data_IF_925708553201
#
_entry.id   IF_925708553201
#
_cell.length_a   1.000
_cell.length_b   1.000
_cell.length_c   1.000
_cell.angle_alpha   90.00
_cell.angle_beta   90.00
_cell.angle_gamma   90.00
#
_symmetry.space_group_name_H-M   'P 1'
#
loop_
_entity.id
_entity.type
_entity.pdbx_description
1 polymer ?
#
# COMPACT_ATOMS: atom_id res chain seq x y z
N UNK A 1 39.42 -31.38 -10.01
CA UNK A 1 38.09 -30.89 -9.15
C UNK A 1 37.97 -30.37 -8.27
N UNK A 2 38.64 -30.21 -7.24
CA UNK A 2 38.53 -29.64 -5.71
C UNK A 2 38.33 -28.08 -6.02
N UNK A 3 39.76 -27.47 -6.64
CA UNK A 3 39.88 -26.31 -6.60
C UNK A 3 38.73 -25.76 -8.10
N UNK A 4 38.51 -26.46 -8.84
CA UNK A 4 37.69 -25.59 -9.93
C UNK A 4 35.86 -25.14 -8.71
N UNK A 5 35.66 -26.32 -7.74
CA UNK A 5 34.62 -26.11 -6.95
C UNK A 5 34.56 -24.93 -6.26
N UNK A 6 36.09 -25.07 -5.65
CA UNK A 6 36.11 -23.63 -4.56
C UNK A 6 36.19 -22.22 -5.44
N UNK A 7 36.48 -22.57 -6.45
CA UNK A 7 36.17 -21.06 -7.65
C UNK A 7 34.65 -20.50 -7.89
N UNK A 8 34.01 -22.31 -8.13
CA UNK A 8 32.85 -21.94 -8.78
C UNK A 8 31.94 -21.40 -6.94
N UNK A 9 32.10 -21.98 -5.93
CA UNK A 9 31.22 -21.27 -4.78
C UNK A 9 31.79 -20.49 -4.49
N UNK A 10 33.43 -19.57 -4.77
CA UNK A 10 33.60 -18.18 -4.71
C UNK A 10 32.77 -17.51 -5.60
N UNK A 11 33.02 -17.40 -6.67
CA UNK A 11 31.73 -16.88 -7.74
C UNK A 11 30.75 -16.46 -7.48
N UNK A 12 30.11 -17.73 -7.34
CA UNK A 12 28.52 -17.71 -6.75
C UNK A 12 27.94 -16.99 -5.72
N UNK A 13 29.23 -16.96 -4.41
CA UNK A 13 28.99 -15.70 -3.32
C UNK A 13 28.73 -14.44 -4.00
N UNK A 14 30.27 -14.11 -4.55
CA UNK A 14 30.16 -12.67 -5.01
C UNK A 14 29.01 -12.13 -6.03
N UNK A 15 28.94 -12.88 -7.33
CA UNK A 15 27.35 -12.69 -7.52
C UNK A 15 25.87 -12.91 -6.41
N UNK A 16 25.91 -13.47 -5.53
CA UNK A 16 24.96 -13.57 -4.60
C UNK A 16 25.15 -11.67 -3.81
N UNK A 17 25.56 -11.56 -3.43
CA UNK A 17 26.48 -10.00 -2.45
C UNK A 17 26.09 -9.25 -3.70
N UNK A 18 26.98 -9.43 -4.88
CA UNK A 18 25.98 -7.75 -5.89
C UNK A 18 24.81 -8.14 -5.89
N UNK A 19 24.34 -9.13 -6.43
CA UNK A 19 22.73 -8.91 -6.01
C UNK A 19 22.06 -8.66 -5.24
N UNK A 20 21.82 -8.84 -4.17
CA UNK A 20 21.94 -8.31 -2.76
C UNK A 20 22.06 -6.90 -3.00
N UNK A 21 23.23 -6.28 -3.11
CA UNK A 21 23.38 -4.97 -3.08
C UNK A 21 22.59 -4.02 -3.99
N UNK A 22 22.60 -4.60 -5.39
CA UNK A 22 21.95 -3.98 -6.33
C UNK A 22 20.61 -3.75 -5.92
N UNK A 23 19.77 -5.38 -5.61
CA UNK A 23 17.92 -4.81 -5.09
C UNK A 23 18.28 -3.73 -4.19
N UNK A 24 18.79 -3.63 -3.09
CA UNK A 24 18.79 -3.58 -1.83
C UNK A 24 18.92 -1.66 -1.66
N UNK A 25 19.91 -1.56 -2.74
CA UNK A 25 20.49 -0.39 -2.87
C UNK A 25 19.22 1.01 -2.87
N UNK A 26 17.95 0.81 -3.24
CA UNK A 26 17.28 1.97 -3.31
C UNK A 26 15.68 1.23 -2.96
N UNK A 27 16.18 0.28 -1.60
CA UNK A 27 15.15 0.08 -1.28
C UNK A 27 14.16 0.62 -0.62
N UNK A 28 13.15 1.29 -0.43
CA UNK A 28 12.48 2.45 0.74
C UNK A 28 12.05 1.15 1.43
N UNK A 29 12.03 1.44 2.83
CA UNK A 29 11.75 0.72 4.00
C UNK A 29 10.33 1.29 3.63
N UNK A 30 8.81 0.52 3.46
CA UNK A 30 7.53 0.73 3.59
C UNK A 30 7.00 0.05 4.91
N UNK A 31 6.83 1.04 6.31
CA UNK A 31 6.48 0.14 7.06
C UNK A 31 4.87 0.94 7.64
N UNK A 32 4.48 0.03 8.02
CA UNK A 32 2.89 0.75 7.98
C UNK A 32 2.65 0.12 10.00
N UNK A 33 1.94 0.53 10.60
CA UNK A 33 1.74 0.67 12.06
C UNK A 33 0.02 0.17 12.19
N UNK A 34 0.00 -0.32 13.75
CA UNK A 34 -1.53 -0.79 13.33
C UNK A 34 -2.50 0.46 13.48
N UNK A 35 -3.66 0.20 12.93
CA UNK A 35 -4.72 1.34 12.45
C UNK A 35 -4.65 2.10 11.67
N UNK A 36 -3.35 2.01 10.47
CA UNK A 36 -3.04 2.36 9.12
C UNK A 36 -4.23 1.80 8.19
N UNK A 37 -4.20 3.25 7.26
CA UNK A 37 -5.16 2.83 6.29
C UNK A 37 -3.92 1.84 4.99
N UNK A 38 -4.78 1.48 4.26
CA UNK A 38 -3.95 0.64 3.22
C UNK A 38 -4.85 0.28 1.83
N UNK A 39 -4.25 -0.22 1.31
CA UNK A 39 -4.99 -0.77 -0.12
C UNK A 39 -4.38 -2.10 -0.35
N UNK A 40 -4.64 -3.03 -0.75
CA UNK A 40 -4.11 -4.50 -0.84
C UNK A 40 -4.26 -4.36 -2.25
N UNK A 41 -3.56 -4.71 -2.63
CA UNK A 41 -3.19 -5.48 -3.82
C UNK A 41 -3.57 -6.81 -4.28
N UNK A 42 -5.17 -7.21 -5.04
CA UNK A 42 -5.20 -8.66 -5.59
C UNK A 42 -5.61 -8.58 -7.31
N UNK A 43 -5.21 -10.12 -7.32
CA UNK A 43 -5.91 -10.60 -8.47
C UNK A 43 -7.60 -10.63 -8.90
N UNK A 44 -8.16 -10.03 -10.06
CA UNK A 44 -9.62 -10.74 -10.29
C UNK A 44 -9.13 -11.78 -10.68
N UNK A 45 -10.56 -12.50 -9.97
CA UNK A 45 -10.94 -13.82 -10.26
C UNK A 45 -11.33 -14.49 -11.73
N UNK A 46 -11.77 -13.38 -12.14
CA UNK A 46 -12.20 -13.79 -13.97
C UNK A 46 -10.97 -13.38 -14.48
N UNK A 47 -9.82 -12.52 -14.59
CA UNK A 47 -8.93 -12.56 -15.12
C UNK A 47 -7.23 -12.37 -14.43
N UNK A 48 -6.58 -13.92 -14.07
CA UNK A 48 -5.51 -13.61 -13.17
C UNK A 48 -4.71 -12.78 -13.70
N UNK A 49 -4.76 -11.84 -14.82
CA UNK A 49 -3.13 -11.26 -15.59
C UNK A 49 -4.13 -9.45 -14.95
N UNK A 50 -5.37 -9.34 -15.05
CA UNK A 50 -6.15 -8.17 -13.94
C UNK A 50 -5.57 -8.09 -12.17
N UNK A 51 -4.85 -6.94 -12.13
CA UNK A 51 -4.84 -6.76 -10.66
C UNK A 51 -5.00 -5.17 -10.01
N UNK A 52 -5.99 -5.32 -9.20
CA UNK A 52 -6.47 -4.25 -8.70
C UNK A 52 -6.31 -4.16 -7.41
N UNK A 53 -6.35 -2.74 -6.86
CA UNK A 53 -6.20 -1.96 -5.23
C UNK A 53 -7.23 -2.30 -4.72
N UNK A 54 -7.85 -3.07 -3.65
CA UNK A 54 -8.39 -3.63 -2.97
C UNK A 54 -8.81 -2.48 -2.04
N UNK A 55 -9.98 -1.37 -1.17
CA UNK A 55 -9.52 -0.55 -0.03
C UNK A 55 -10.68 -0.05 0.10
N UNK A 56 -10.78 0.95 1.22
CA UNK A 56 -9.55 0.67 2.20
C UNK A 56 -9.71 -0.10 2.81
N UNK A 57 -8.52 -1.08 3.66
CA UNK A 57 -8.13 -1.63 4.83
C UNK A 57 -7.48 -1.65 5.58
N UNK A 58 -7.97 -1.51 7.19
CA UNK A 58 -6.88 -1.42 8.44
C UNK A 58 -6.06 -2.55 8.99
N UNK A 59 -4.95 -2.12 9.08
CA UNK A 59 -3.57 -2.66 9.64
C UNK A 59 -3.98 -3.47 11.05
N UNK A 60 -3.78 -4.75 11.15
CA UNK A 60 -4.18 -5.32 12.99
C UNK A 60 -2.87 -5.09 13.34
N UNK A 61 -1.84 -6.15 12.37
CA UNK A 61 -0.90 -6.60 13.11
C UNK A 61 0.10 -6.24 11.82
N UNK A 62 1.57 -6.60 12.46
CA UNK A 62 2.24 -7.08 11.57
C UNK A 62 3.29 -8.09 12.02
N UNK A 63 3.14 -9.13 11.05
CA UNK A 63 3.97 -10.44 11.62
C UNK A 63 5.17 -11.05 11.07
N UNK A 64 5.59 -9.82 9.99
CA UNK A 64 7.20 -10.09 9.81
C UNK A 64 7.37 -8.65 8.87
N UNK A 65 8.50 -8.96 8.46
CA UNK A 65 8.89 -6.93 8.00
C UNK A 65 8.26 -7.04 6.62
N UNK A 66 7.82 -8.15 5.99
CA UNK A 66 6.92 -7.81 4.57
C UNK A 66 6.00 -8.24 5.40
N UNK A 67 5.11 -8.60 5.56
CA UNK A 67 3.53 -9.84 6.23
C UNK A 67 3.16 -8.92 6.91
N UNK A 68 1.53 -8.37 6.96
CA UNK A 68 0.78 -7.88 7.59
C UNK A 68 -0.46 -8.28 7.51
N UNK A 69 -1.46 -8.16 8.56
CA UNK A 69 -2.63 -8.79 8.82
C UNK A 69 -3.39 -7.45 8.67
N UNK A 70 -4.26 -7.14 7.67
CA UNK A 70 -5.62 -6.36 7.20
C UNK A 70 -6.68 -7.22 7.39
N UNK A 71 -7.62 -6.14 7.83
CA UNK A 71 -8.92 -6.21 8.39
C UNK A 71 -9.76 -5.15 7.23
N UNK A 72 -11.26 -5.65 6.56
CA UNK A 72 -11.62 -4.17 6.29
C UNK A 72 -13.12 -4.44 6.14
N UNK A 73 -13.64 -3.75 6.52
CA UNK A 73 -14.98 -3.13 7.40
C UNK A 73 -16.12 -3.40 6.33
N UNK A 74 -17.09 -4.52 6.58
CA UNK A 74 -18.23 -4.91 6.30
C UNK A 74 -18.26 -6.18 5.69
N UNK A 75 -16.70 -6.55 5.61
CA UNK A 75 -16.14 -8.26 5.63
C UNK A 75 -16.27 -9.48 6.38
N UNK A 76 -17.14 -10.31 6.73
CA UNK A 76 -17.00 -11.42 7.28
C UNK A 76 -15.56 -12.09 7.50
N UNK A 77 -14.98 -12.01 6.18
CA UNK A 77 -13.69 -12.78 5.96
C UNK A 77 -12.63 -12.70 7.02
N UNK A 78 -12.16 -13.31 7.53
CA UNK A 78 -11.25 -13.40 8.68
C UNK A 78 -9.73 -12.85 8.45
N UNK A 79 -9.44 -11.68 9.32
CA UNK A 79 -8.20 -10.99 8.90
C UNK A 79 -7.27 -11.86 8.46
N UNK A 80 -6.50 -11.06 6.99
CA UNK A 80 -6.18 -12.18 5.96
C UNK A 80 -4.65 -11.70 6.28
N UNK A 81 -3.65 -12.77 5.92
CA UNK A 81 -1.98 -11.92 5.71
C UNK A 81 -1.94 -11.97 4.27
N UNK A 82 -1.32 -10.59 4.31
CA UNK A 82 -1.29 -9.95 3.22
C UNK A 82 0.59 -9.85 3.07
N UNK A 83 1.10 -10.04 1.50
CA UNK A 83 2.77 -9.83 1.98
C UNK A 83 2.53 -8.09 1.86
N UNK A 84 3.83 -7.36 1.63
CA UNK A 84 4.45 -6.04 1.35
C UNK A 84 3.42 -5.18 0.33
N UNK A 85 2.71 -5.81 -0.74
CA UNK A 85 2.19 -5.00 -1.95
C UNK A 85 1.01 -4.38 -1.48
N UNK A 86 1.40 -3.49 -0.41
CA UNK A 86 0.07 -2.47 0.59
C UNK A 86 0.74 -1.08 -0.38
N UNK A 87 0.35 -0.30 -0.46
CA UNK A 87 -0.47 1.66 -0.42
C UNK A 87 -0.74 2.27 0.69
N UNK A 88 -0.31 2.59 1.12
CA UNK A 88 -0.85 3.87 2.11
C UNK A 88 -2.00 4.36 1.62
N UNK A 89 -3.41 4.45 1.67
CA UNK A 89 -4.04 5.35 1.92
C UNK A 89 -4.52 6.35 2.29
N UNK A 90 -4.63 7.51 1.47
CA UNK A 90 -5.17 8.67 1.76
C UNK A 90 -6.47 9.43 1.23
N UNK A 91 -7.76 9.43 2.35
CA UNK A 91 -9.01 9.48 2.13
C UNK A 91 -8.80 11.00 1.77
N UNK A 92 -9.23 11.47 0.68
CA UNK A 92 -9.88 12.58 -0.06
C UNK A 92 -9.99 13.66 0.57
N UNK A 93 -9.95 14.59 0.85
CA UNK A 93 -10.51 15.76 1.59
C UNK A 93 -11.98 15.92 1.03
N UNK A 94 -13.03 16.51 1.69
CA UNK A 94 -14.12 16.59 1.98
C UNK A 94 -14.32 18.06 1.31
N UNK A 95 -14.63 18.37 0.24
CA UNK A 95 -15.24 19.59 -0.54
C UNK A 95 -16.50 19.74 -0.84
N UNK A 96 -16.95 20.63 0.75
CA UNK A 96 -18.03 21.14 0.97
C UNK A 96 -18.60 22.40 0.19
N UNK A 97 -19.35 22.29 -0.73
CA UNK A 97 -19.69 23.48 -1.90
C UNK A 97 -20.72 23.86 -0.80
N UNK A 98 -20.24 24.88 -0.12
CA UNK A 98 -21.38 25.84 0.40
C UNK A 98 -22.05 27.35 -0.28
N UNK A 99 -23.05 27.14 -0.43
CA UNK A 99 -24.19 27.72 -1.15
C UNK A 99 -24.92 28.54 0.04
N UNK A 100 -24.35 29.70 0.10
CA UNK A 100 -25.09 31.49 1.40
C UNK A 100 -26.09 32.00 0.38
N UNK A 101 -27.34 31.68 0.61
CA UNK A 101 -28.61 33.02 0.13
C UNK A 101 -28.09 33.85 0.83
N UNK A 102 -27.64 34.78 0.05
CA UNK A 102 -27.56 36.12 1.18
C UNK A 102 -29.08 37.15 0.41
N UNK A 103 -29.65 36.95 1.69
CA UNK A 103 -30.76 37.61 2.29
C UNK A 103 -30.71 38.80 1.93
N UNK A 104 -30.51 40.03 0.74
CA UNK A 104 -30.62 40.91 0.37
C UNK A 104 -31.98 41.68 0.21
N UNK A 105 -32.75 41.69 1.65
CA UNK A 105 -33.78 42.54 1.25
C UNK A 105 -33.61 44.20 1.96
N UNK A 106 -33.43 45.36 1.28
CA UNK A 106 -33.40 46.92 1.68
C UNK A 106 -34.05 47.02 0.55
N UNK A 107 -35.10 47.59 -0.05
CA UNK A 107 -35.76 48.55 -0.76
C UNK A 107 -34.77 49.86 -0.46
N UNK A 108 -34.24 50.13 -1.54
CA UNK A 108 -33.76 51.99 -1.76
C UNK A 108 -34.58 52.79 -2.58
N UNK A 109 -35.47 53.02 -1.32
CA UNK A 109 -36.14 54.74 -2.02
C UNK A 109 -35.66 54.95 -3.26
N UNK A 110 -37.06 55.53 -4.34
CA UNK A 110 -36.57 56.00 -5.43
C UNK A 110 -36.87 57.47 -5.18
N UNK A 111 -36.41 58.52 -5.62
CA UNK A 111 -36.38 59.74 -6.02
C UNK A 111 -37.47 59.85 -7.02
#
# INVERSE_FOLDING_TARGET
MKKCQELAVENMKEAQQRRKTWYVRNDMKREFARGDLVLVLTTNRRNKLEVQWKGPGKIEQKISETNYVVSFEGQNESNQVYHIMLKPYYKRPEMINMITEVEGDLEMDIP
#
